data_IF_943768642427
#
_entry.id   IF_943768642427
#
_cell.length_a   1.000
_cell.length_b   1.000
_cell.length_c   1.000
_cell.angle_alpha   90.00
_cell.angle_beta   90.00
_cell.angle_gamma   90.00
#
_symmetry.space_group_name_H-M   'P 1'
#
loop_
_entity.id
_entity.type
_entity.pdbx_description
1 polymer ?
#
# COMPACT_ATOMS: atom_id res chain seq x y z
N UNK A 1 14.18 -6.06 13.70
CA UNK A 1 13.87 -5.23 12.52
C UNK A 1 12.64 -4.37 12.20
N UNK A 2 12.42 -3.64 12.53
CA UNK A 2 11.43 -2.50 12.24
C UNK A 2 11.27 -1.16 11.99
N UNK A 3 12.92 -1.28 11.31
CA UNK A 3 13.17 0.38 10.87
C UNK A 3 13.17 0.65 9.04
N UNK A 4 13.56 -1.04 8.58
CA UNK A 4 13.71 -0.99 7.16
C UNK A 4 12.59 -1.68 6.51
N UNK A 5 11.74 -0.80 5.31
CA UNK A 5 10.83 -1.02 5.06
C UNK A 5 10.52 -2.53 4.24
N UNK A 6 9.53 -2.85 4.36
CA UNK A 6 9.61 -4.40 4.23
C UNK A 6 8.92 -4.30 2.57
N UNK A 7 9.36 -5.65 2.08
CA UNK A 7 9.62 -5.60 0.47
C UNK A 7 8.01 -5.34 -0.39
N UNK A 8 7.06 -5.57 0.63
CA UNK A 8 5.64 -5.56 -0.10
C UNK A 8 5.56 -3.26 -0.42
N UNK A 9 5.74 -2.95 0.73
CA UNK A 9 5.52 -1.36 0.75
C UNK A 9 6.79 -0.58 -0.17
N UNK A 10 8.19 -1.47 -0.36
CA UNK A 10 8.88 -0.87 -1.97
C UNK A 10 7.80 -1.20 -2.94
N UNK A 11 7.47 -2.39 -3.37
CA UNK A 11 6.67 -2.79 -4.49
C UNK A 11 5.27 -1.15 -4.22
N UNK A 12 4.91 -1.58 -3.16
CA UNK A 12 3.82 -0.40 -3.59
C UNK A 12 4.03 1.18 -4.10
N UNK A 13 4.95 1.32 -3.43
CA UNK A 13 6.05 2.85 -3.81
C UNK A 13 5.94 2.75 -5.26
N UNK A 14 7.29 2.11 -5.72
CA UNK A 14 7.33 2.03 -7.00
C UNK A 14 6.04 2.08 -8.22
N UNK A 15 5.28 0.92 -7.82
CA UNK A 15 3.79 1.19 -8.72
C UNK A 15 3.26 2.59 -8.42
N UNK A 16 3.14 3.24 -6.71
CA UNK A 16 2.47 4.77 -7.15
C UNK A 16 3.60 5.86 -8.17
N UNK A 17 4.91 5.78 -7.73
CA UNK A 17 5.40 6.62 -8.55
C UNK A 17 5.58 6.52 -9.91
N UNK A 18 5.50 5.10 -10.62
CA UNK A 18 5.38 4.80 -11.98
C UNK A 18 3.84 5.31 -12.40
N UNK A 19 2.97 5.24 -12.09
CA UNK A 19 1.11 5.50 -12.14
C UNK A 19 1.74 7.29 -12.19
N UNK A 20 2.33 8.00 -11.33
CA UNK A 20 2.05 9.52 -10.68
C UNK A 20 3.01 10.03 -12.23
N UNK A 21 3.96 9.15 -12.75
CA UNK A 21 4.89 9.58 -13.92
C UNK A 21 3.94 9.56 -14.97
N UNK A 22 3.44 8.43 -15.35
CA UNK A 22 2.84 8.57 -16.48
C UNK A 22 1.41 8.97 -16.60
N UNK A 23 0.95 9.28 -15.32
CA UNK A 23 -0.18 10.32 -15.18
C UNK A 23 0.00 11.90 -15.28
N UNK A 24 1.14 12.09 -14.60
CA UNK A 24 2.07 13.46 -15.17
C UNK A 24 2.55 13.69 -16.37
N UNK A 25 3.06 12.72 -17.19
CA UNK A 25 3.41 12.64 -18.68
C UNK A 25 2.09 12.95 -19.24
N UNK A 26 0.75 12.01 -19.31
CA UNK A 26 -0.10 12.37 -19.92
C UNK A 26 -1.35 13.68 -19.38
N UNK A 27 -0.81 14.21 -18.45
CA UNK A 27 -1.31 15.76 -18.17
C UNK A 27 -0.20 16.55 -18.59
N UNK A 28 0.64 16.64 -18.68
CA UNK A 28 1.52 17.52 -19.53
C UNK A 28 1.36 17.71 -20.89
N UNK A 29 1.38 16.29 -21.41
CA UNK A 29 0.83 16.24 -22.83
C UNK A 29 -0.46 17.09 -23.18
N UNK A 30 -1.19 16.78 -22.40
CA UNK A 30 -2.54 17.96 -22.18
C UNK A 30 -2.46 19.47 -22.12
N UNK A 31 -1.48 19.83 -23.26
CA UNK A 31 -1.25 21.31 -22.99
C UNK A 31 -1.98 22.66 -22.67
N UNK A 32 -3.19 22.39 -21.97
CA UNK A 32 -4.44 23.11 -21.42
C UNK A 32 -4.77 23.17 -19.78
N UNK A 33 -4.22 21.70 -19.49
CA UNK A 33 -4.54 21.36 -18.02
C UNK A 33 -4.39 22.44 -16.83
N UNK A 34 -3.42 22.20 -16.74
CA UNK A 34 -2.66 23.97 -15.72
C UNK A 34 -3.40 24.80 -15.77
N UNK A 35 -3.61 25.35 -16.70
CA UNK A 35 -4.69 26.36 -16.90
C UNK A 35 -5.77 26.23 -16.97
N UNK A 36 -6.56 25.03 -17.27
CA UNK A 36 -7.52 24.96 -17.43
C UNK A 36 -8.36 24.42 -15.37
N UNK A 37 -7.22 23.98 -15.01
CA UNK A 37 -7.20 23.78 -13.49
C UNK A 37 -7.96 24.80 -12.71
N UNK A 38 -6.99 25.67 -13.23
CA UNK A 38 -6.87 27.44 -12.82
C UNK A 38 -7.80 28.12 -13.05
N UNK A 39 -8.54 27.68 -13.92
CA UNK A 39 -9.79 28.03 -14.82
C UNK A 39 -10.67 27.70 -13.67
N UNK A 40 -10.42 26.50 -13.96
CA UNK A 40 -11.84 25.84 -12.87
C UNK A 40 -11.62 25.61 -11.93
N UNK A 41 -10.55 26.11 -11.03
CA UNK A 41 -10.90 26.84 -9.50
C UNK A 41 -11.89 28.27 -9.28
N UNK A 42 -12.27 28.96 -10.14
CA UNK A 42 -12.88 30.05 -10.30
C UNK A 42 -14.26 29.63 -10.43
N UNK A 43 -14.72 27.95 -10.62
CA UNK A 43 -16.29 27.43 -10.78
C UNK A 43 -16.42 25.91 -9.97
N UNK A 44 -16.49 26.22 -8.73
CA UNK A 44 -16.12 25.16 -7.84
C UNK A 44 -16.83 23.82 -8.40
N UNK A 45 -18.12 23.58 -9.35
CA UNK A 45 -18.04 22.71 -9.78
C UNK A 45 -17.71 21.97 -10.72
N UNK A 46 -16.94 22.50 -12.14
CA UNK A 46 -15.65 22.29 -12.67
C UNK A 46 -14.57 22.23 -12.19
N UNK A 47 -13.86 22.38 -11.03
CA UNK A 47 -13.32 22.67 -9.84
C UNK A 47 -13.11 20.97 -9.76
N UNK A 48 -14.09 20.24 -9.32
CA UNK A 48 -14.36 19.50 -8.35
C UNK A 48 -14.78 17.94 -9.09
N UNK A 49 -14.92 18.61 -10.78
CA UNK A 49 -14.80 17.41 -11.83
C UNK A 49 -13.90 17.47 -12.41
N UNK A 50 -12.96 18.37 -12.65
CA UNK A 50 -11.49 18.30 -12.71
C UNK A 50 -10.79 17.37 -11.80
N UNK A 51 -10.84 17.97 -10.78
CA UNK A 51 -10.17 17.23 -9.40
C UNK A 51 -10.68 15.48 -9.49
N UNK A 52 -11.65 15.19 -9.79
CA UNK A 52 -12.25 13.88 -9.46
C UNK A 52 -11.93 13.22 -10.81
N UNK A 53 -11.43 13.87 -11.99
CA UNK A 53 -11.19 13.09 -13.05
C UNK A 53 -9.68 12.55 -12.91
N UNK A 54 -8.90 13.75 -12.44
CA UNK A 54 -7.43 13.38 -12.11
C UNK A 54 -7.22 12.76 -10.85
N UNK A 55 -8.11 12.38 -10.17
CA UNK A 55 -8.05 11.50 -9.44
C UNK A 55 -8.43 10.33 -9.37
N UNK A 56 -9.03 10.08 -9.69
CA UNK A 56 -10.07 8.53 -9.91
C UNK A 56 -9.39 7.61 -11.23
N UNK A 57 -9.25 8.36 -12.37
CA UNK A 57 -8.22 8.09 -13.17
C UNK A 57 -6.76 7.11 -12.94
N UNK A 58 -6.39 7.69 -12.24
CA UNK A 58 -4.93 7.20 -11.44
C UNK A 58 -5.35 5.85 -10.31
N UNK A 59 -6.41 6.34 -9.48
CA UNK A 59 -6.79 5.10 -8.93
C UNK A 59 -7.57 3.66 -9.83
N UNK A 60 -8.42 4.41 -10.60
CA UNK A 60 -8.66 2.89 -11.57
C UNK A 60 -7.90 2.03 -11.90
N UNK A 61 -6.45 2.89 -12.91
CA UNK A 61 -5.27 2.58 -13.26
C UNK A 61 -4.80 1.43 -12.77
N UNK A 62 -4.60 2.39 -11.07
CA UNK A 62 -3.73 1.32 -10.40
C UNK A 62 -4.77 0.19 -9.61
N UNK A 63 -5.90 0.32 -9.19
CA UNK A 63 -6.19 -1.24 -9.44
C UNK A 63 -6.41 -2.29 -10.07
N UNK A 64 -6.20 -1.74 -11.52
CA UNK A 64 -6.61 -3.14 -12.73
C UNK A 64 -5.16 -3.17 -12.63
N UNK A 65 -4.51 -2.40 -12.68
CA UNK A 65 -2.44 -3.04 -12.87
C UNK A 65 -1.69 -3.61 -11.64
N UNK A 66 -2.83 -3.31 -10.01
CA UNK A 66 -2.40 -4.05 -9.46
C UNK A 66 -3.01 -5.63 -9.57
N UNK A 67 -4.60 -5.64 -9.81
CA UNK A 67 -5.04 -6.81 -10.20
C UNK A 67 -4.36 -7.94 -11.48
N UNK A 68 -4.03 -6.77 -12.09
CA UNK A 68 -3.18 -7.53 -13.18
C UNK A 68 -2.00 -8.51 -12.57
N UNK A 69 -1.08 -7.36 -12.16
CA UNK A 69 0.20 -8.33 -11.36
C UNK A 69 -0.16 -8.91 -10.22
N UNK A 70 -1.10 -8.71 -9.14
CA UNK A 70 -0.99 -9.68 -7.72
C UNK A 70 -2.25 -9.85 -7.75
N UNK A 71 -3.69 -9.81 -8.27
CA UNK A 71 -4.68 -10.30 -7.88
C UNK A 71 -5.03 -11.32 -8.25
N UNK A 72 -5.30 -12.28 -7.50
CA UNK A 72 -6.11 -13.82 -7.05
C UNK A 72 -8.05 -12.50 -6.94
N UNK A 73 -8.50 -13.14 -8.28
CA UNK A 73 -9.42 -12.85 -8.17
C UNK A 73 -10.25 -13.97 -7.67
N UNK A 74 -11.24 -13.71 -6.71
CA UNK A 74 -12.31 -14.46 -6.12
C UNK A 74 -13.19 -15.23 -7.38
N UNK A 75 -13.72 -16.61 -6.84
CA UNK A 75 -14.14 -17.65 -8.03
C UNK A 75 -15.81 -16.54 -7.95
N UNK A 76 -16.00 -16.63 -9.24
CA UNK A 76 -17.50 -15.91 -9.89
C UNK A 76 -17.08 -14.08 -10.00
N UNK A 77 -16.34 -14.21 -9.49
CA UNK A 77 -16.31 -12.46 -9.86
C UNK A 77 -15.91 -11.66 -11.09
N UNK A 78 -16.46 -10.64 -11.53
CA UNK A 78 -17.05 -9.91 -13.07
C UNK A 78 -15.17 -10.04 -13.37
N UNK A 79 -15.11 -10.52 -14.98
CA UNK A 79 -14.29 -10.61 -15.36
C UNK A 79 -13.06 -9.22 -15.95
N UNK A 80 -13.98 -7.99 -15.77
CA UNK A 80 -13.78 -6.91 -16.24
C UNK A 80 -13.76 -6.28 -15.22
N UNK A 81 -13.96 -6.09 -13.88
CA UNK A 81 -13.87 -5.36 -12.71
C UNK A 81 -12.73 -6.15 -11.92
N UNK A 82 -11.72 -5.19 -11.56
CA UNK A 82 -10.60 -5.51 -10.90
C UNK A 82 -11.28 -5.89 -9.01
N UNK A 83 -9.76 -6.68 -8.63
CA UNK A 83 -10.30 -7.76 -7.93
C UNK A 83 -10.52 -6.68 -6.63
N UNK A 84 -11.68 -7.25 -4.97
CA UNK A 84 -11.92 -6.25 -3.84
C UNK A 84 -10.82 -5.62 -3.39
N UNK A 85 -9.55 -6.92 -3.44
CA UNK A 85 -8.34 -6.25 -2.85
C UNK A 85 -7.78 -5.11 -3.52
N UNK A 86 -7.79 -5.58 -4.83
CA UNK A 86 -6.89 -4.28 -5.94
C UNK A 86 -7.29 -3.09 -6.39
N UNK A 87 -8.74 -2.84 -5.49
CA UNK A 87 -9.93 -1.95 -5.27
C UNK A 87 -9.21 -1.27 -3.77
N UNK A 88 -9.20 -1.58 -2.74
CA UNK A 88 -8.67 -1.56 -1.31
C UNK A 88 -7.31 -1.04 -1.38
N UNK A 89 -6.32 -1.33 -2.37
CA UNK A 89 -5.07 -1.19 -2.30
C UNK A 89 -5.04 -0.23 -3.33
N UNK A 90 -5.79 0.33 -4.31
CA UNK A 90 -5.62 1.40 -5.39
C UNK A 90 -6.12 2.74 -4.23
N UNK A 91 -7.52 2.24 -3.52
CA UNK A 91 -8.10 3.33 -2.13
C UNK A 91 -6.44 4.15 -1.40
N UNK A 92 -6.20 2.59 -1.11
CA UNK A 92 -4.76 3.12 0.36
C UNK A 92 -4.00 3.82 -0.29
N UNK A 93 -3.44 3.42 -1.61
CA UNK A 93 -2.73 4.21 -2.53
C UNK A 93 -2.88 5.63 -2.84
N UNK A 94 -4.33 5.80 -3.02
CA UNK A 94 -4.80 7.25 -3.68
C UNK A 94 -4.20 8.02 -1.61
N UNK A 95 -4.80 7.86 -0.74
CA UNK A 95 -4.83 8.32 0.77
C UNK A 95 -3.13 8.29 0.66
N UNK A 96 -2.05 7.54 0.61
CA UNK A 96 -0.62 7.55 0.48
C UNK A 96 0.06 8.66 -0.26
N UNK A 97 -0.41 8.89 -1.52
CA UNK A 97 -0.28 9.44 -2.45
C UNK A 97 -0.72 11.24 -1.83
N UNK A 98 -2.25 11.66 -0.98
CA UNK A 98 -2.76 12.71 -1.11
C UNK A 98 -1.84 13.26 0.46
N UNK A 99 -2.15 12.50 1.23
CA UNK A 99 -0.69 12.69 2.76
C UNK A 99 0.47 13.03 2.78
N UNK A 100 1.04 11.89 1.97
CA UNK A 100 2.46 12.31 1.14
C UNK A 100 3.39 13.55 0.43
N UNK A 101 2.07 13.95 -0.26
CA UNK A 101 2.16 15.04 -0.88
C UNK A 101 2.33 16.08 -0.01
N UNK A 102 1.48 16.01 0.42
CA UNK A 102 0.78 17.26 1.97
C UNK A 102 2.25 17.29 2.65
N UNK A 103 2.24 16.42 3.11
CA UNK A 103 3.43 15.93 4.03
C UNK A 103 4.40 16.74 3.43
N UNK A 104 4.75 16.17 2.32
CA UNK A 104 6.75 16.88 1.40
C UNK A 104 6.27 18.41 0.92
N UNK A 105 5.26 18.66 1.14
CA UNK A 105 4.79 19.98 0.57
C UNK A 105 5.17 20.80 2.13
N UNK A 106 5.09 20.69 3.41
CA UNK A 106 4.81 21.14 4.67
C UNK A 106 6.31 21.51 4.77
N UNK A 107 6.86 19.91 4.61
CA UNK A 107 8.70 19.78 4.97
C UNK A 107 9.45 20.43 3.94
N UNK A 108 9.01 20.93 2.61
CA UNK A 108 9.46 21.39 1.42
C UNK A 108 9.68 22.87 1.23
N UNK A 109 8.04 23.05 1.67
CA UNK A 109 7.88 24.90 1.81
C UNK A 109 8.89 25.76 2.32
N UNK A 110 9.39 25.70 3.00
CA UNK A 110 10.56 26.67 3.65
C UNK A 110 11.87 26.51 3.21
N UNK A 111 11.68 25.69 2.21
CA UNK A 111 13.12 26.00 1.41
C UNK A 111 12.57 26.42 0.01
N UNK A 112 11.20 26.59 -0.80
CA UNK A 112 11.06 26.99 -1.99
C UNK A 112 12.13 28.14 -2.72
N UNK A 113 12.81 28.06 -3.79
CA UNK A 113 13.17 29.11 -4.07
C UNK A 113 12.36 30.18 -4.37
N UNK A 114 12.75 31.74 -4.17
CA UNK A 114 12.18 32.79 -4.21
C UNK A 114 13.03 33.51 -5.35
N UNK A 115 11.77 33.99 -6.62
CA UNK A 115 11.86 34.56 -7.88
C UNK A 115 12.40 35.69 -7.16
N UNK A 116 12.51 36.75 -5.85
CA UNK A 116 12.92 37.76 -5.97
C UNK A 116 14.01 38.02 -5.42
N UNK A 117 14.99 36.86 -4.78
CA UNK A 117 16.52 37.00 -4.74
C UNK A 117 17.47 36.67 -5.44
N UNK A 118 17.33 36.66 -7.10
CA UNK A 118 18.27 35.94 -7.71
C UNK A 118 17.71 36.51 -9.44
N UNK A 119 18.98 36.39 -10.15
CA UNK A 119 18.16 36.62 -11.68
C UNK A 119 17.73 35.13 -12.47
N UNK A 120 17.14 35.19 -13.45
CA UNK A 120 16.24 34.18 -14.09
C UNK A 120 16.52 33.27 -14.52
N UNK A 121 18.35 32.78 -14.67
CA UNK A 121 18.51 31.70 -14.75
C UNK A 121 19.12 30.74 -13.45
N UNK A 122 19.65 31.41 -12.55
CA UNK A 122 19.89 31.23 -11.19
C UNK A 122 18.45 30.52 -10.80
N UNK A 123 17.71 31.24 -10.68
CA UNK A 123 16.09 30.77 -10.66
C UNK A 123 15.34 29.37 -10.76
N UNK A 124 15.92 29.29 -12.40
CA UNK A 124 15.73 27.87 -13.17
C UNK A 124 16.73 26.61 -12.32
N UNK A 125 17.56 26.93 -12.10
CA UNK A 125 18.61 25.52 -11.62
C UNK A 125 17.94 25.24 -10.14
N UNK A 126 17.94 26.70 -9.80
CA UNK A 126 17.70 25.76 -8.19
C UNK A 126 15.78 25.50 -7.82
N UNK A 127 14.85 25.97 -9.30
CA UNK A 127 14.16 25.30 -8.92
C UNK A 127 13.90 23.68 -9.45
N UNK A 128 14.84 23.48 -10.48
CA UNK A 128 14.58 22.26 -10.58
C UNK A 128 15.66 20.90 -9.74
N UNK A 129 16.22 21.87 -8.67
CA UNK A 129 16.92 21.31 -7.88
C UNK A 129 15.90 21.14 -6.43
N UNK A 130 15.07 22.22 -6.35
CA UNK A 130 14.05 22.13 -5.63
C UNK A 130 12.68 20.88 -6.17
N UNK A 131 12.60 20.75 -6.85
CA UNK A 131 11.43 19.77 -7.64
C UNK A 131 12.30 18.27 -7.72
N UNK A 132 13.44 18.47 -7.77
CA UNK A 132 14.22 17.03 -7.43
C UNK A 132 13.78 16.60 -5.57
N UNK A 133 14.13 17.37 -4.95
CA UNK A 133 14.20 17.43 -3.75
C UNK A 133 12.27 17.11 -3.01
N UNK A 134 11.66 17.79 -4.16
CA UNK A 134 10.83 17.47 -3.46
C UNK A 134 9.95 16.32 -4.02
N UNK A 135 10.72 15.39 -5.37
CA UNK A 135 9.89 14.08 -5.38
C UNK A 135 10.95 13.01 -4.98
N UNK A 136 12.63 13.23 -4.38
CA UNK A 136 13.14 12.38 -3.82
C UNK A 136 12.35 12.25 -2.33
N UNK A 137 11.63 13.32 -2.02
CA UNK A 137 11.19 13.61 -0.22
C UNK A 137 9.92 13.00 -0.06
N UNK A 138 9.10 13.11 -1.23
CA UNK A 138 7.90 12.58 -1.51
C UNK A 138 7.50 10.84 -1.58
N UNK A 139 8.77 10.46 -2.23
CA UNK A 139 9.37 8.61 -2.82
C UNK A 139 9.65 8.45 -1.11
N UNK A 140 10.43 8.94 -0.47
CA UNK A 140 10.47 8.35 1.07
C UNK A 140 9.27 8.25 1.55
N UNK A 141 8.88 9.43 1.89
CA UNK A 141 7.73 9.77 2.79
C UNK A 141 6.59 8.58 2.72
N UNK A 142 6.34 8.98 1.04
CA UNK A 142 5.39 7.62 0.53
C UNK A 142 5.67 6.12 1.42
N UNK A 143 6.81 5.87 1.40
CA UNK A 143 8.03 4.37 1.13
C UNK A 143 7.58 4.26 2.68
N UNK A 144 7.47 5.22 3.67
CA UNK A 144 7.49 4.99 5.33
C UNK A 144 6.06 5.12 5.26
N UNK A 145 5.17 5.92 4.52
CA UNK A 145 3.64 5.53 5.13
C UNK A 145 3.05 4.41 4.76
N UNK A 146 3.51 3.29 3.79
CA UNK A 146 3.20 1.83 3.61
C UNK A 146 3.72 1.42 4.16
N UNK A 147 5.27 1.75 5.14
CA UNK A 147 5.81 0.80 5.83
C UNK A 147 5.03 0.80 7.27
N UNK A 148 4.51 1.48 8.03
CA UNK A 148 3.97 1.72 8.71
C UNK A 148 2.06 1.55 8.79
N UNK A 149 1.62 1.42 7.71
CA UNK A 149 0.78 0.77 7.12
C UNK A 149 0.57 -0.77 7.50
N UNK A 150 1.49 -1.08 6.97
CA UNK A 150 1.70 -2.69 6.92
C UNK A 150 2.15 -3.05 8.42
N UNK A 151 3.03 -2.39 8.97
CA UNK A 151 3.50 -2.61 10.72
C UNK A 151 2.03 -2.44 11.38
N UNK A 152 1.34 -2.02 11.34
CA UNK A 152 -0.22 -1.62 11.88
C UNK A 152 -1.16 -2.87 11.10
N UNK A 153 -1.04 -3.14 10.43
CA UNK A 153 -1.96 -4.11 9.30
C UNK A 153 -1.49 -5.49 9.77
N UNK A 154 -0.36 -5.82 9.64
CA UNK A 154 0.62 -6.65 9.90
C UNK A 154 1.47 -6.55 11.30
N UNK A 155 1.18 -6.49 12.48
CA UNK A 155 1.81 -6.61 13.69
C UNK A 155 2.85 -8.02 13.96
N UNK A 156 4.08 -7.43 13.40
CA UNK A 156 5.14 -8.84 14.19
C UNK A 156 4.26 -9.59 15.22
N UNK A 157 4.07 -11.00 14.83
CA UNK A 157 3.69 -11.68 15.89
C UNK A 157 4.45 -11.62 16.91
N UNK A 158 4.50 -10.97 18.35
CA UNK A 158 5.25 -10.87 19.28
C UNK A 158 5.60 -12.72 19.24
N UNK A 159 6.98 -13.04 19.13
CA UNK A 159 7.54 -13.96 19.38
C UNK A 159 6.74 -14.70 21.08
N UNK A 160 5.76 -14.76 20.94
CA UNK A 160 5.63 -15.62 22.63
C UNK A 160 6.66 -16.72 23.18
N UNK A 161 7.38 -15.67 23.93
CA UNK A 161 7.84 -17.12 24.67
C UNK A 161 7.23 -17.46 25.12
N UNK A 162 6.98 -18.50 24.34
CA UNK A 162 6.33 -20.16 25.02
C UNK A 162 7.24 -20.79 25.61
N UNK A 163 7.70 -20.59 26.79
CA UNK A 163 8.38 -21.57 27.25
C UNK A 163 7.07 -22.54 27.69
N UNK A 164 7.04 -23.33 27.14
CA UNK A 164 6.94 -24.68 27.71
C UNK A 164 5.85 -25.23 26.54
N UNK A 165 6.16 -25.80 25.58
CA UNK A 165 6.08 -27.21 24.84
C UNK A 165 6.96 -28.50 24.87
N UNK A 166 6.83 -29.40 25.09
CA UNK A 166 7.80 -30.86 25.28
C UNK A 166 7.46 -31.37 23.79
N UNK A 167 8.39 -31.01 22.82
CA UNK A 167 8.72 -32.12 21.49
C UNK A 167 7.75 -33.58 22.14
N UNK A 168 6.73 -33.29 21.16
CA UNK A 168 5.85 -34.82 20.85
C UNK A 168 6.40 -35.41 19.53
N UNK A 169 7.20 -36.60 19.59
CA UNK A 169 7.98 -37.16 18.45
C UNK A 169 7.10 -37.33 17.47
N UNK A 170 7.11 -37.01 16.31
CA UNK A 170 6.33 -37.44 14.89
C UNK A 170 5.91 -39.47 14.93
N UNK A 171 5.23 -39.58 15.41
CA UNK A 171 4.23 -40.95 15.11
C UNK A 171 2.83 -40.76 14.16
N UNK A 172 3.12 -41.46 13.32
CA UNK A 172 1.91 -41.38 12.57
C UNK A 172 0.53 -42.23 13.28
N UNK A 173 0.06 -41.46 13.74
CA UNK A 173 -1.58 -41.84 14.65
C UNK A 173 -2.67 -41.85 13.76
N UNK A 174 -2.82 -43.19 13.39
CA UNK A 174 -4.25 -43.41 12.87
C UNK A 174 -5.28 -42.26 12.94
N UNK A 175 -6.00 -42.15 12.38
CA UNK A 175 -7.42 -41.28 12.23
C UNK A 175 -8.10 -41.64 13.65
N UNK A 176 -8.51 -43.02 13.55
CA UNK A 176 -8.85 -44.19 15.04
C UNK A 176 -8.33 -43.75 16.20
N UNK A 177 -6.94 -43.80 16.33
CA UNK A 177 -6.58 -43.44 17.28
C UNK A 177 -6.94 -42.28 18.50
N UNK A 178 -7.06 -40.78 17.04
CA UNK A 178 -7.28 -40.01 17.55
C UNK A 178 -8.75 -39.71 18.02
N UNK A 179 -9.57 -40.38 17.05
CA UNK A 179 -10.72 -39.94 17.69
C UNK A 179 -11.38 -40.73 19.09
N UNK A 180 -10.77 -42.13 19.19
CA UNK A 180 -10.51 -42.52 20.68
C UNK A 180 -9.96 -41.74 21.83
N UNK A 181 -8.65 -40.71 21.35
CA UNK A 181 -8.14 -40.02 22.31
C UNK A 181 -9.65 -39.00 22.51
N UNK A 182 -10.38 -38.05 21.19
CA UNK A 182 -10.84 -36.86 21.37
C UNK A 182 -11.94 -37.95 22.59
N UNK A 183 -12.72 -38.90 22.34
CA UNK A 183 -13.65 -39.94 23.13
C UNK A 183 -13.24 -40.16 24.56
N UNK A 184 -12.44 -40.35 24.29
CA UNK A 184 -11.51 -40.92 26.22
C UNK A 184 -11.47 -39.57 26.70
N UNK A 185 -10.94 -38.06 25.98
CA UNK A 185 -11.58 -36.61 26.62
C UNK A 185 -12.46 -35.93 27.21
N UNK A 186 -13.94 -36.55 26.45
CA UNK A 186 -14.89 -36.01 26.21
C UNK A 186 -16.04 -36.91 27.28
N UNK A 187 -15.74 -38.05 27.53
CA UNK A 187 -16.56 -39.56 28.25
C UNK A 187 -16.03 -39.39 29.40
N UNK A 188 -14.92 -38.75 29.64
CA UNK A 188 -13.71 -39.45 31.13
C UNK A 188 -13.90 -41.06 31.38
N UNK A 189 -13.86 -42.14 30.42
CA UNK A 189 -13.81 -43.50 30.64
C UNK A 189 -12.72 -43.87 30.05
N UNK A 190 -12.09 -44.25 31.18
CA UNK A 190 -10.91 -45.25 31.50
C UNK A 190 -11.30 -46.83 30.64
N UNK A 191 -10.87 -46.68 29.07
CA UNK A 191 -10.65 -48.42 28.91
C UNK A 191 -10.07 -49.50 29.45
N UNK A 192 -9.83 -50.08 30.13
CA UNK A 192 -8.96 -50.83 30.14
C UNK A 192 -8.49 -51.86 28.72
N UNK A 193 -6.82 -51.22 29.27
CA UNK A 193 -6.32 -52.26 27.85
C UNK A 193 -6.56 -53.58 28.14
N UNK A 194 -6.47 -54.64 26.96
CA UNK A 194 -6.79 -56.25 26.98
C UNK A 194 -5.27 -56.23 27.09
N UNK A 195 -4.87 -57.57 27.34
CA UNK A 195 -3.85 -58.10 28.45
C UNK A 195 -2.79 -58.69 26.88
N UNK A 196 -1.68 -58.11 26.74
CA UNK A 196 -0.62 -58.70 25.76
C UNK A 196 -1.02 -59.92 25.78
N UNK A 197 -0.89 -60.74 24.59
CA UNK A 197 -0.28 -62.16 24.41
C UNK A 197 1.30 -62.15 23.79
#
# INVERSE_FOLDING_TARGET
>A
MGWMPRGISWLRTILLIFIAVVTGVLISGLENLPRNIYRASQIPSLFLIILAVVILIPCVAYAYIHCWLLGNKPDGWAKKIPSPVSIKEAALTYVVTYFGLLLTLVITSPFAPNLSQYDVYRYRDDLQRFYFVISFSWFVVSLYMFHAYDLISNPQAKKSVDKSKPETPKSKVSSVDRDLINLKNKTGIHFKEPPKK
#
